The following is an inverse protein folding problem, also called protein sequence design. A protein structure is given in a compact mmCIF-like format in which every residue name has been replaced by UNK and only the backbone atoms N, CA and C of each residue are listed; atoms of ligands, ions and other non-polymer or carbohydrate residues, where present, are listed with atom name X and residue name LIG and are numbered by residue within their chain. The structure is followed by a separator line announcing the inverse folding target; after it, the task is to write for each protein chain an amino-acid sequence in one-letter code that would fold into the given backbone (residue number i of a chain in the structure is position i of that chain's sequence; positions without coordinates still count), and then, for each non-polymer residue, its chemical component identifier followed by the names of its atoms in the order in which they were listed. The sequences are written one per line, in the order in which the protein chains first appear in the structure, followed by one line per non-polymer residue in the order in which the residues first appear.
data_IF_964686825162
#
_entry.id   IF_964686825162
#
_cell.length_a   1.000
_cell.length_b   1.000
_cell.length_c   1.000
_cell.angle_alpha   90.00
_cell.angle_beta   90.00
_cell.angle_gamma   90.00
#
_symmetry.space_group_name_H-M   'P 1'
#
loop_
_entity.id
_entity.type
_entity.pdbx_description
1 polymer ?
#
# COMPACT_ATOMS: atom_id res chain seq x y z
N UNK A 1 48.56 -57.20 6.05
CA UNK A 1 47.93 -58.71 6.43
C UNK A 1 48.12 -58.62 8.02
N UNK A 2 46.87 -58.45 8.89
CA UNK A 2 46.84 -58.50 10.57
C UNK A 2 46.95 -57.07 10.96
N UNK A 3 46.36 -56.49 11.93
CA UNK A 3 44.88 -57.54 12.44
C UNK A 3 44.30 -56.19 13.64
N UNK A 4 43.08 -56.07 14.07
CA UNK A 4 42.38 -55.94 15.04
C UNK A 4 43.38 -55.13 15.87
N UNK A 5 41.90 -53.96 16.21
CA UNK A 5 41.73 -53.45 17.34
C UNK A 5 40.05 -53.19 17.63
N UNK A 6 39.38 -53.70 18.12
CA UNK A 6 37.65 -53.50 18.82
C UNK A 6 38.00 -53.06 19.96
N UNK A 7 37.01 -52.25 20.48
CA UNK A 7 36.30 -52.37 21.75
C UNK A 7 36.62 -51.71 22.96
N UNK A 8 35.96 -50.88 23.50
CA UNK A 8 36.00 -49.40 24.11
C UNK A 8 34.20 -49.17 23.95
N UNK A 9 33.51 -50.09 24.56
CA UNK A 9 31.61 -49.48 24.46
C UNK A 9 31.78 -48.37 25.66
N UNK A 10 31.56 -47.39 25.46
CA UNK A 10 30.82 -46.28 26.53
C UNK A 10 29.50 -46.05 26.23
N UNK A 11 28.95 -46.89 27.23
CA UNK A 11 27.20 -46.46 27.15
C UNK A 11 27.00 -45.31 28.21
N UNK A 12 26.83 -43.84 27.14
CA UNK A 12 26.56 -42.97 28.47
C UNK A 12 24.80 -42.87 28.35
N UNK A 13 24.19 -43.24 29.33
CA UNK A 13 22.69 -43.31 29.56
C UNK A 13 22.66 -41.46 29.42
N UNK A 14 21.57 -40.89 28.49
CA UNK A 14 21.16 -39.82 28.13
C UNK A 14 19.95 -39.93 29.40
N UNK A 15 19.81 -39.32 30.01
CA UNK A 15 18.58 -39.06 30.59
C UNK A 15 17.50 -37.59 29.95
N UNK A 16 16.98 -38.58 29.49
CA UNK A 16 15.49 -37.42 29.28
C UNK A 16 15.38 -36.17 30.40
N UNK A 17 15.85 -34.95 29.80
CA UNK A 17 14.91 -33.97 30.97
C UNK A 17 14.45 -32.97 29.29
N UNK A 18 13.40 -32.92 29.54
CA UNK A 18 12.21 -32.13 29.00
C UNK A 18 13.18 -30.63 28.86
N UNK A 19 13.85 -30.23 28.19
CA UNK A 19 13.83 -28.56 27.67
C UNK A 19 12.53 -27.88 27.32
N UNK A 20 11.47 -27.20 28.10
CA UNK A 20 10.68 -26.49 28.01
C UNK A 20 11.45 -24.96 27.09
N UNK A 21 10.97 -25.24 25.72
CA UNK A 21 10.87 -23.99 25.09
C UNK A 21 10.78 -22.30 26.04
N UNK A 22 11.59 -21.47 25.90
CA UNK A 22 11.17 -20.34 26.82
C UNK A 22 10.17 -19.41 26.17
N UNK A 23 9.53 -19.75 27.31
CA UNK A 23 8.14 -18.27 27.07
C UNK A 23 8.60 -17.09 27.14
N UNK A 24 8.47 -16.40 25.51
CA UNK A 24 8.58 -15.22 25.57
C UNK A 24 7.12 -14.21 26.28
N UNK A 25 7.83 -13.00 27.14
CA UNK A 25 7.00 -12.39 27.41
C UNK A 25 6.31 -11.68 26.55
N UNK A 26 4.81 -11.71 26.73
CA UNK A 26 3.79 -10.73 26.03
C UNK A 26 4.15 -9.51 25.87
N UNK A 27 4.21 -8.86 24.69
CA UNK A 27 4.25 -7.47 24.19
C UNK A 27 3.20 -6.72 24.80
N UNK A 28 4.05 -6.11 25.99
CA UNK A 28 2.77 -5.09 26.33
C UNK A 28 2.75 -3.82 25.61
N UNK A 29 1.58 -4.43 25.09
CA UNK A 29 0.91 -2.85 23.55
C UNK A 29 0.85 -1.28 24.76
N UNK A 30 2.35 -0.91 24.54
CA UNK A 30 2.45 0.65 24.83
C UNK A 30 2.57 1.11 23.44
N UNK A 31 1.79 1.86 22.86
CA UNK A 31 1.63 2.33 21.27
C UNK A 31 0.03 2.51 20.71
N UNK A 32 0.47 3.65 20.79
CA UNK A 32 -1.75 3.56 19.17
C UNK A 32 -1.75 2.47 19.08
N UNK A 33 -2.83 2.30 18.35
CA UNK A 33 -2.94 1.28 17.45
C UNK A 33 -2.50 1.50 16.28
N UNK A 34 -1.84 0.67 15.69
CA UNK A 34 -0.60 1.06 14.15
C UNK A 34 -1.90 0.21 13.35
N UNK A 35 -1.85 0.66 11.92
CA UNK A 35 -2.93 -0.22 11.18
C UNK A 35 -2.23 -1.60 10.53
N UNK A 36 -3.12 -2.62 10.83
CA UNK A 36 -2.00 -3.73 10.22
C UNK A 36 -2.27 -3.80 8.50
N UNK A 37 -1.36 -3.44 7.64
CA UNK A 37 -1.61 -3.84 5.95
C UNK A 37 -0.89 -4.93 5.36
N UNK A 38 -1.72 -5.23 4.38
CA UNK A 38 -1.76 -6.43 3.91
C UNK A 38 -1.20 -5.73 2.20
N UNK A 39 0.11 -7.11 1.69
CA UNK A 39 -0.15 -6.90 0.17
C UNK A 39 -0.22 -8.40 -0.16
N UNK A 40 -0.95 -8.14 -1.62
CA UNK A 40 -1.74 -9.01 -1.94
C UNK A 40 -0.80 -9.51 -3.58
N UNK A 41 -0.05 -10.74 -3.78
CA UNK A 41 0.56 -10.51 -5.17
C UNK A 41 0.04 -11.70 -5.82
N UNK A 42 -0.78 -11.16 -7.09
CA UNK A 42 -1.96 -11.59 -8.26
C UNK A 42 -0.88 -11.94 -9.42
N UNK A 43 0.75 -11.91 -9.10
CA UNK A 43 1.18 -12.20 -10.51
C UNK A 43 1.17 -13.36 -11.15
N UNK A 44 0.48 -14.23 -10.74
CA UNK A 44 0.30 -15.81 -11.36
C UNK A 44 -1.60 -15.80 -11.11
N UNK A 45 -2.22 -14.83 -11.28
CA UNK A 45 -3.41 -14.36 -11.23
C UNK A 45 -4.15 -14.88 -9.90
N UNK A 46 -5.36 -14.70 -9.70
CA UNK A 46 -6.20 -14.48 -8.32
C UNK A 46 -7.54 -15.29 -9.02
N UNK A 47 -7.84 -16.21 -7.74
CA UNK A 47 -8.87 -17.08 -7.65
C UNK A 47 -9.81 -16.87 -6.61
N UNK A 48 -10.90 -17.49 -5.98
CA UNK A 48 -11.18 -17.41 -4.87
C UNK A 48 -10.77 -17.96 -3.40
N UNK A 49 -10.52 -19.29 -4.33
CA UNK A 49 -9.54 -20.61 -3.48
C UNK A 49 -8.40 -20.08 -3.13
N UNK A 50 -7.36 -19.21 -4.39
CA UNK A 50 -6.17 -18.90 -4.21
C UNK A 50 -5.97 -17.67 -2.68
N UNK A 51 -6.98 -17.11 -2.79
CA UNK A 51 -7.01 -15.65 -1.91
C UNK A 51 -6.96 -16.40 -1.16
N UNK A 52 -8.21 -17.53 -0.32
CA UNK A 52 -8.63 -17.06 0.83
C UNK A 52 -7.57 -19.02 1.24
N UNK A 53 -7.17 -19.86 0.23
CA UNK A 53 -5.63 -20.57 0.55
C UNK A 53 -4.66 -19.42 1.40
N UNK A 54 -4.05 -18.72 0.58
CA UNK A 54 -3.11 -17.27 1.38
C UNK A 54 -3.63 -17.23 2.82
N UNK A 55 -4.92 -16.68 2.84
CA UNK A 55 -5.45 -16.46 4.07
C UNK A 55 -5.37 -17.43 5.60
N UNK A 56 -6.00 -18.47 5.03
CA UNK A 56 -5.38 -19.82 5.89
C UNK A 56 -4.34 -19.81 6.22
N UNK A 57 -3.23 -20.05 5.28
CA UNK A 57 -1.83 -20.07 5.32
C UNK A 57 -1.33 -18.98 6.40
N UNK A 58 -1.44 -18.21 5.94
CA UNK A 58 -0.51 -17.16 6.88
C UNK A 58 -1.95 -17.04 8.18
N UNK A 59 -2.94 -17.56 8.71
CA UNK A 59 -3.83 -17.51 9.81
C UNK A 59 -3.34 -18.76 10.43
N UNK A 60 -2.82 -19.75 9.62
CA UNK A 60 -2.54 -21.22 10.63
C UNK A 60 -1.33 -21.01 11.45
N UNK A 61 -0.20 -19.77 11.10
CA UNK A 61 0.91 -19.56 11.69
C UNK A 61 0.71 -18.89 12.85
N UNK A 62 -0.16 -17.99 13.41
CA UNK A 62 -0.84 -16.90 14.73
C UNK A 62 -1.70 -17.83 15.05
N UNK A 63 -2.75 -18.66 14.25
CA UNK A 63 -4.06 -19.12 15.07
C UNK A 63 -5.16 -18.41 14.77
N UNK A 64 -4.66 -17.60 13.83
CA UNK A 64 -6.20 -15.99 13.76
C UNK A 64 -6.98 -16.38 12.63
N UNK A 65 -7.23 -16.92 11.39
CA UNK A 65 -8.18 -17.51 10.54
C UNK A 65 -7.62 -19.14 10.30
N UNK A 66 -8.59 -19.81 10.57
CA UNK A 66 -8.06 -21.64 10.39
C UNK A 66 -9.16 -22.18 9.55
N UNK A 67 -9.13 -23.41 9.33
CA UNK A 67 -9.67 -24.41 8.17
C UNK A 67 -10.74 -24.29 9.27
N UNK A 68 -10.94 -24.60 10.31
CA UNK A 68 -11.91 -24.74 11.83
C UNK A 68 -12.96 -23.94 11.05
N UNK A 69 -12.74 -22.23 11.09
CA UNK A 69 -13.15 -21.57 11.23
C UNK A 69 -14.10 -21.04 9.85
N UNK A 70 -13.34 -21.55 9.09
CA UNK A 70 -13.80 -21.42 7.77
C UNK A 70 -15.29 -22.49 7.22
N UNK A 71 -15.52 -23.68 8.24
CA UNK A 71 -15.97 -24.89 8.06
C UNK A 71 -16.95 -24.54 9.18
N UNK A 72 -16.92 -23.73 9.77
CA UNK A 72 -17.97 -23.38 10.95
C UNK A 72 -18.95 -22.39 9.74
N UNK A 73 -18.32 -21.05 9.17
CA UNK A 73 -18.50 -20.21 7.92
C UNK A 73 -19.57 -20.91 7.27
N UNK A 74 -18.92 -21.85 6.43
CA UNK A 74 -19.35 -22.55 5.45
C UNK A 74 -20.72 -23.51 5.99
N UNK A 75 -20.65 -23.71 7.59
CA UNK A 75 -21.84 -24.47 7.81
C UNK A 75 -22.93 -23.90 8.16
N UNK A 76 -22.90 -22.57 8.60
CA UNK A 76 -23.88 -21.34 8.81
C UNK A 76 -24.14 -20.67 7.63
N UNK A 77 -23.45 -20.45 6.12
CA UNK A 77 -23.83 -19.97 4.62
C UNK A 77 -24.25 -20.61 3.96
N UNK A 78 -23.45 -21.87 3.70
CA UNK A 78 -23.70 -22.64 2.68
C UNK A 78 -23.67 -24.25 3.66
N UNK A 79 -24.51 -24.54 3.87
CA UNK A 79 -24.54 -26.47 4.69
C UNK A 79 -24.46 -27.50 3.99
N UNK A 80 -25.03 -27.01 2.82
CA UNK A 80 -24.67 -28.32 1.48
C UNK A 80 -23.31 -28.09 0.84
N UNK A 81 -22.83 -27.12 1.40
CA UNK A 81 -21.44 -27.37 0.34
C UNK A 81 -20.22 -28.23 1.21
N UNK A 82 -19.54 -29.14 0.75
CA UNK A 82 -18.28 -30.08 1.53
C UNK A 82 -17.23 -28.88 1.06
N UNK A 83 -16.49 -28.68 2.48
CA UNK A 83 -15.14 -27.85 2.43
C UNK A 83 -14.13 -28.69 2.45
N UNK A 84 -13.09 -28.39 2.00
CA UNK A 84 -12.04 -29.51 2.10
C UNK A 84 -10.60 -28.38 1.83
N UNK A 85 -9.66 -28.59 2.71
CA UNK A 85 -8.52 -27.65 3.02
C UNK A 85 -7.60 -28.50 2.99
N UNK A 86 -6.05 -28.14 2.27
CA UNK A 86 -5.23 -29.22 2.24
C UNK A 86 -3.50 -27.79 2.02
N UNK A 87 -2.84 -29.01 2.51
CA UNK A 87 -1.65 -28.47 2.11
C UNK A 87 -0.90 -28.63 0.92
N UNK A 88 -0.74 -28.52 -0.24
CA UNK A 88 -0.13 -28.82 -1.64
C UNK A 88 1.08 -27.88 -2.15
N UNK A 89 1.50 -28.75 -3.03
CA UNK A 89 2.86 -28.37 -3.53
C UNK A 89 2.61 -27.79 -4.59
N UNK A 90 2.83 -26.47 -5.41
CA UNK A 90 2.70 -25.65 -6.94
C UNK A 90 4.18 -25.56 -6.99
N UNK A 91 4.75 -26.39 -8.43
CA UNK A 91 6.14 -26.30 -8.70
C UNK A 91 7.04 -26.13 -7.14
N UNK A 92 6.69 -27.08 -6.39
CA UNK A 92 7.85 -26.85 -4.98
C UNK A 92 7.40 -25.87 -4.12
N UNK A 93 6.82 -24.69 -4.51
CA UNK A 93 5.78 -24.48 -3.24
C UNK A 93 5.11 -24.72 -2.30
N UNK A 94 5.23 -25.00 -1.06
CA UNK A 94 4.07 -25.18 -0.35
C UNK A 94 2.68 -24.20 -0.03
N UNK A 95 1.95 -24.69 -0.14
CA UNK A 95 0.71 -23.51 0.02
C UNK A 95 -0.73 -24.68 0.88
N UNK A 96 -1.56 -23.59 0.31
CA UNK A 96 -2.77 -23.79 0.64
C UNK A 96 -3.77 -23.71 -0.43
N UNK A 97 -4.46 -25.12 -0.43
CA UNK A 97 -5.49 -25.09 -1.75
C UNK A 97 -7.09 -25.67 -0.51
N UNK A 98 -8.04 -24.92 -1.48
CA UNK A 98 -9.08 -25.05 -0.60
C UNK A 98 -9.79 -25.35 -1.72
N UNK A 99 -10.93 -26.52 -1.78
CA UNK A 99 -11.94 -26.69 -2.51
C UNK A 99 -13.03 -26.75 -1.51
N UNK A 100 -14.50 -26.93 -2.96
CA UNK A 100 -15.72 -26.69 -2.40
C UNK A 100 -16.73 -27.16 -3.01
N UNK A 101 -16.95 -28.09 -2.58
CA UNK A 101 -17.84 -29.29 -3.53
C UNK A 101 -19.53 -28.66 -3.05
N UNK A 102 -20.33 -28.27 -3.88
CA UNK A 102 -21.70 -28.81 -3.80
C UNK A 102 -22.17 -30.00 -3.74
N UNK A 103 -23.11 -30.29 -2.90
CA UNK A 103 -23.58 -31.69 -2.94
C UNK A 103 -24.84 -31.73 -4.05
N UNK A 104 -25.66 -32.83 -4.62
CA UNK A 104 -26.43 -33.37 -5.51
C UNK A 104 -26.83 -31.98 -5.68
N UNK A 105 -27.03 -30.96 -6.76
CA UNK A 105 -27.69 -29.94 -7.56
C UNK A 105 -28.56 -29.42 -6.55
N UNK A 106 -27.79 -27.79 -6.10
CA UNK A 106 -27.70 -26.84 -5.58
C UNK A 106 -29.03 -25.99 -6.65
N UNK A 107 -30.31 -24.98 -5.70
CA UNK A 107 -30.76 -24.35 -6.84
C UNK A 107 -30.24 -23.15 -7.27
N UNK A 108 -30.35 -22.53 -8.46
CA UNK A 108 -29.39 -21.40 -9.02
C UNK A 108 -29.94 -20.32 -8.07
N UNK A 109 -28.90 -19.79 -7.31
CA UNK A 109 -28.93 -18.77 -6.24
C UNK A 109 -29.12 -17.19 -6.76
N UNK A 110 -30.18 -16.57 -7.13
CA UNK A 110 -30.28 -15.44 -7.73
C UNK A 110 -28.96 -13.96 -6.93
N UNK A 111 -28.73 -12.84 -7.34
CA UNK A 111 -28.02 -12.09 -6.56
C UNK A 111 -29.26 -11.41 -5.25
N UNK A 112 -30.26 -11.38 -5.73
CA UNK A 112 -31.12 -11.24 -4.58
C UNK A 112 -31.45 -12.04 -3.43
N UNK A 113 -31.33 -13.07 -3.85
CA UNK A 113 -31.30 -14.56 -2.73
C UNK A 113 -29.82 -14.27 -1.89
N UNK A 114 -28.44 -14.27 -2.30
CA UNK A 114 -27.08 -14.14 -1.67
C UNK A 114 -27.62 -12.56 -1.25
N UNK A 115 -27.67 -11.74 -1.29
CA UNK A 115 -27.74 -10.32 -0.70
C UNK A 115 -28.62 -10.22 0.65
N UNK A 116 -30.08 -11.07 0.68
CA UNK A 116 -30.74 -11.22 1.70
C UNK A 116 -30.43 -12.50 2.70
N UNK A 117 -29.57 -12.91 2.32
CA UNK A 117 -28.33 -14.52 2.82
C UNK A 117 -27.34 -13.54 3.48
N UNK A 118 -26.96 -12.60 3.13
CA UNK A 118 -25.66 -12.23 3.96
C UNK A 118 -25.85 -10.75 5.00
N UNK A 119 -27.23 -10.54 4.64
CA UNK A 119 -27.70 -9.37 5.23
C UNK A 119 -28.00 -9.62 6.89
N UNK A 120 -29.18 -11.30 6.66
CA UNK A 120 -29.60 -11.99 7.54
C UNK A 120 -28.04 -12.76 8.37
N UNK A 121 -26.95 -12.92 8.37
CA UNK A 121 -26.40 -13.31 8.42
C UNK A 121 -25.79 -12.64 9.93
N UNK A 122 -25.12 -13.55 11.07
CA UNK A 122 -24.16 -13.11 11.67
C UNK A 122 -22.87 -13.44 11.29
N UNK A 123 -22.95 -12.21 11.30
CA UNK A 123 -21.32 -11.75 10.44
C UNK A 123 -20.44 -10.57 10.96
N UNK A 124 -19.77 -10.47 11.44
CA UNK A 124 -19.19 -9.09 11.45
C UNK A 124 -19.26 -7.84 10.45
N UNK A 125 -19.47 -6.83 11.19
CA UNK A 125 -20.24 -5.48 9.75
C UNK A 125 -18.52 -5.47 8.94
N UNK A 126 -17.64 -5.89 9.21
CA UNK A 126 -16.52 -5.37 8.17
C UNK A 126 -16.80 -6.58 6.76
N UNK A 127 -17.16 -7.74 7.82
CA UNK A 127 -17.06 -8.76 6.76
C UNK A 127 -17.91 -9.00 6.04
N UNK A 128 -19.37 -8.41 6.66
CA UNK A 128 -20.77 -8.35 5.61
C UNK A 128 -20.37 -7.44 4.36
N UNK A 129 -20.50 -6.04 4.72
CA UNK A 129 -19.77 -5.09 4.28
C UNK A 129 -19.13 -5.64 2.42
N UNK A 130 -17.85 -6.04 3.15
CA UNK A 130 -17.08 -6.15 1.94
C UNK A 130 -17.56 -7.62 1.18
N UNK A 131 -18.15 -8.94 1.77
CA UNK A 131 -18.66 -9.53 1.08
C UNK A 131 -19.92 -9.48 0.19
N UNK A 132 -20.64 -8.34 0.96
CA UNK A 132 -21.80 -7.63 -0.34
C UNK A 132 -21.37 -6.89 -1.75
N UNK A 133 -20.54 -5.98 -1.21
CA UNK A 133 -19.49 -5.38 -2.13
C UNK A 133 -18.79 -5.90 -3.34
N UNK A 134 -18.37 -7.40 -3.04
CA UNK A 134 -17.72 -8.24 -3.49
C UNK A 134 -18.59 -8.82 -4.95
N UNK A 135 -20.20 -9.73 -4.20
CA UNK A 135 -21.20 -9.71 -5.28
C UNK A 135 -22.30 -9.25 -5.55
N UNK A 136 -22.18 -7.27 -5.47
CA UNK A 136 -22.60 -7.01 -6.39
C UNK A 136 -21.85 -6.39 -7.39
N UNK A 137 -20.51 -6.24 -7.60
CA UNK A 137 -19.44 -6.06 -8.32
C UNK A 137 -19.69 -7.45 -9.28
N UNK A 138 -19.64 -8.48 -8.76
CA UNK A 138 -19.95 -9.82 -9.80
C UNK A 138 -21.22 -9.32 -10.50
N UNK A 139 -22.47 -9.04 -9.69
CA UNK A 139 -24.07 -8.78 -10.39
C UNK A 139 -24.03 -8.09 -11.01
N UNK A 140 -23.06 -6.78 -11.23
CA UNK A 140 -22.69 -5.75 -12.47
C UNK A 140 -22.06 -6.01 -13.49
N UNK A 141 -21.39 -6.67 -12.82
CA UNK A 141 -20.28 -7.35 -14.19
C UNK A 141 -21.27 -8.20 -15.20
N UNK A 142 -22.00 -9.47 -14.69
CA UNK A 142 -22.73 -10.28 -15.48
C UNK A 142 -23.96 -9.80 -15.97
N UNK A 143 -24.45 -8.66 -15.63
CA UNK A 143 -25.84 -7.87 -15.91
C UNK A 143 -25.05 -7.09 -17.03
N UNK A 144 -23.82 -6.19 -16.99
CA UNK A 144 -23.44 -6.05 -18.00
C UNK A 144 -23.10 -7.10 -19.61
N UNK A 145 -22.20 -7.55 -19.43
CA UNK A 145 -22.27 -8.84 -19.87
C UNK A 145 -23.72 -9.74 -20.65
N UNK A 146 -24.64 -10.15 -19.73
CA UNK A 146 -25.51 -10.46 -19.97
C UNK A 146 -27.07 -9.39 -20.84
N UNK A 147 -26.88 -8.37 -20.06
CA UNK A 147 -27.83 -7.42 -21.07
C UNK A 147 -28.99 -7.14 -20.14
N UNK A 148 -29.16 -7.62 -18.70
CA UNK A 148 -29.99 -8.50 -18.08
C UNK A 148 -30.04 -6.81 -16.54
N UNK A 149 -31.00 -6.81 -15.80
CA UNK A 149 -31.26 -6.35 -14.84
C UNK A 149 -30.20 -7.06 -13.46
N UNK A 150 -29.14 -5.92 -12.76
CA UNK A 150 -28.22 -6.86 -12.13
C UNK A 150 -29.32 -7.64 -10.64
N UNK A 151 -30.49 -7.39 -10.49
CA UNK A 151 -31.45 -7.89 -8.94
C UNK A 151 -31.66 -9.10 -10.16
N UNK A 152 -31.75 -9.30 -11.16
CA UNK A 152 -32.46 -10.51 -12.39
C UNK A 152 -31.11 -11.67 -12.58
N UNK A 153 -30.01 -11.22 -12.17
CA UNK A 153 -28.82 -11.90 -12.02
C UNK A 153 -28.69 -13.43 -11.69
N UNK A 154 -28.55 -13.96 -12.68
CA UNK A 154 -28.41 -15.51 -11.64
C UNK A 154 -26.68 -15.85 -12.68
N UNK A 155 -26.27 -16.78 -11.31
CA UNK A 155 -24.97 -16.74 -11.14
C UNK A 155 -24.52 -18.15 -11.51
N UNK A 156 -24.68 -18.40 -13.21
CA UNK A 156 -24.58 -19.45 -13.99
C UNK A 156 -23.27 -19.79 -14.39
N UNK A 157 -21.86 -19.38 -14.31
CA UNK A 157 -20.44 -19.90 -14.38
C UNK A 157 -19.62 -19.87 -12.77
N UNK A 158 -20.10 -19.05 -12.34
CA UNK A 158 -20.36 -19.25 -10.61
C UNK A 158 -20.78 -20.24 -9.89
N UNK A 159 -20.00 -21.06 -9.77
CA UNK A 159 -20.47 -22.19 -8.60
C UNK A 159 -21.16 -21.25 -6.85
N UNK A 160 -22.55 -21.24 -7.15
CA UNK A 160 -22.90 -20.43 -6.16
C UNK A 160 -22.97 -20.37 -4.66
N UNK A 161 -22.60 -21.34 -4.42
CA UNK A 161 -21.51 -22.42 -3.43
C UNK A 161 -20.37 -21.94 -2.93
N UNK A 162 -19.51 -22.09 -3.71
CA UNK A 162 -17.87 -22.00 -4.16
C UNK A 162 -17.82 -20.48 -3.33
N UNK A 163 -18.46 -19.47 -4.77
CA UNK A 163 -18.21 -18.36 -4.23
C UNK A 163 -18.92 -17.88 -2.87
N UNK A 164 -19.94 -18.47 -2.55
CA UNK A 164 -20.06 -17.87 -1.39
C UNK A 164 -18.99 -18.05 -0.20
N UNK A 165 -18.44 -19.33 -0.14
CA UNK A 165 -17.56 -19.96 0.68
C UNK A 165 -16.21 -19.10 0.81
N UNK A 166 -15.74 -18.72 -0.36
CA UNK A 166 -14.88 -17.77 -1.10
C UNK A 166 -14.99 -16.89 -0.56
N UNK A 167 -15.56 -15.47 -1.43
CA UNK A 167 -16.10 -14.33 -1.22
C UNK A 167 -16.27 -14.09 0.59
N UNK A 168 -16.72 -14.74 1.38
CA UNK A 168 -17.14 -14.85 2.81
C UNK A 168 -16.08 -15.08 3.34
N UNK A 169 -15.26 -16.05 3.13
CA UNK A 169 -13.97 -16.75 3.86
C UNK A 169 -13.18 -15.70 3.80
N UNK A 170 -12.69 -15.15 2.88
CA UNK A 170 -11.54 -14.05 2.25
C UNK A 170 -11.58 -12.83 3.02
N UNK A 171 -12.87 -12.29 3.39
CA UNK A 171 -13.74 -10.96 3.76
C UNK A 171 -13.82 -11.31 5.29
N UNK A 172 -13.75 -12.36 5.78
CA UNK A 172 -13.86 -13.09 7.48
C UNK A 172 -11.68 -13.20 7.61
N UNK A 173 -11.35 -14.00 6.33
CA UNK A 173 -10.01 -13.93 6.96
C UNK A 173 -9.34 -12.70 7.19
N UNK A 174 -9.50 -11.28 6.05
CA UNK A 174 -8.94 -10.85 6.09
C UNK A 174 -9.21 -9.58 7.76
N UNK A 175 -10.66 -9.70 8.04
CA UNK A 175 -10.94 -9.03 9.12
C UNK A 175 -10.36 -9.73 10.42
N UNK A 176 -10.30 -11.11 10.29
CA UNK A 176 -9.76 -11.72 11.22
C UNK A 176 -8.01 -11.81 11.71
N UNK A 177 -7.35 -11.28 10.48
CA UNK A 177 -5.90 -10.96 11.05
C UNK A 177 -5.59 -9.50 11.04
N UNK A 178 -6.96 -9.05 11.00
CA UNK A 178 -6.55 -7.65 11.35
C UNK A 178 -6.54 -6.87 10.34
N UNK A 179 -6.51 -7.11 8.86
CA UNK A 179 -6.17 -6.62 7.77
C UNK A 179 -7.26 -5.07 7.33
N UNK A 180 -6.57 -4.05 8.00
CA UNK A 180 -7.28 -2.72 7.40
C UNK A 180 -7.05 -2.21 6.57
N UNK A 181 -5.86 -2.01 5.57
CA UNK A 181 -5.43 -1.87 4.26
C UNK A 181 -4.93 -2.99 3.73
N UNK A 182 -5.05 -3.04 1.98
CA UNK A 182 -5.18 -4.08 1.70
C UNK A 182 -4.44 -3.63 0.27
N UNK A 183 -3.12 -3.77 -0.71
CA UNK A 183 -2.75 -3.38 -1.62
C UNK A 183 -2.53 -4.44 -2.31
N UNK A 184 -3.08 -4.90 -3.83
CA UNK A 184 -2.86 -5.99 -4.34
C UNK A 184 -1.58 -5.63 -5.58
N UNK A 185 -0.57 -6.20 -6.16
CA UNK A 185 0.11 -6.16 -7.22
C UNK A 185 -0.90 -5.86 -8.37
N UNK A 186 -0.36 -5.41 -9.69
CA UNK A 186 -1.28 -5.46 -11.18
C UNK A 186 -1.93 -6.86 -11.21
N UNK A 187 -2.97 -7.42 -11.74
CA UNK A 187 -3.43 -8.70 -11.84
C UNK A 187 -3.15 -8.96 -12.99
N UNK A 188 -2.14 -10.62 -13.03
CA UNK A 188 -2.24 -11.50 -13.94
C UNK A 188 -3.86 -11.66 -14.23
N UNK A 189 -3.70 -11.70 -15.67
CA UNK A 189 -5.12 -11.92 -16.56
C UNK A 189 -5.48 -13.06 -17.33
N UNK A 190 -3.75 -13.52 -17.67
CA UNK A 190 -3.37 -15.14 -18.71
C UNK A 190 -3.67 -14.18 -20.00
N UNK A 191 -3.71 -15.75 -21.02
CA UNK A 191 -3.66 -14.92 -22.75
C UNK A 191 -4.08 -16.22 -23.10
N UNK A 192 -4.78 -15.96 -24.68
CA UNK A 192 -5.21 -16.90 -25.40
C UNK A 192 -6.78 -16.69 -25.84
N UNK A 193 -7.50 -18.13 -25.26
CA UNK A 193 -8.52 -18.43 -25.06
C UNK A 193 -9.14 -19.17 -23.82
N UNK A 194 -10.99 -19.19 -23.32
CA UNK A 194 -11.25 -20.43 -22.84
C UNK A 194 -12.52 -20.64 -23.12
N UNK A 195 -13.06 -22.18 -22.81
CA UNK A 195 -13.85 -22.85 -23.22
C UNK A 195 -14.56 -22.48 -22.13
N UNK A 196 -15.82 -21.94 -22.42
CA UNK A 196 -17.16 -21.59 -21.45
C UNK A 196 -18.33 -22.37 -21.82
N UNK A 197 -19.58 -22.40 -20.74
CA UNK A 197 -21.03 -22.29 -21.59
C UNK A 197 -21.35 -21.27 -22.62
N UNK A 198 -20.62 -20.20 -23.13
CA UNK A 198 -20.97 -19.44 -24.09
C UNK A 198 -19.85 -19.54 -25.21
N UNK A 199 -19.40 -20.96 -25.13
CA UNK A 199 -18.39 -21.37 -26.25
C UNK A 199 -17.04 -20.75 -26.01
N UNK A 200 -16.31 -20.61 -27.00
CA UNK A 200 -14.56 -20.25 -26.67
C UNK A 200 -14.51 -18.66 -26.76
N UNK A 201 -14.24 -17.98 -25.71
CA UNK A 201 -13.78 -16.35 -25.54
C UNK A 201 -12.29 -16.31 -25.41
N UNK A 202 -11.66 -15.26 -26.00
CA UNK A 202 -10.58 -14.64 -25.98
C UNK A 202 -10.58 -14.03 -24.11
N UNK A 203 -9.49 -14.64 -24.06
CA UNK A 203 -8.86 -14.13 -22.36
C UNK A 203 -8.69 -12.40 -22.01
N UNK A 204 -9.03 -11.79 -21.16
CA UNK A 204 -10.19 -12.33 -19.67
C UNK A 204 -11.52 -12.73 -20.46
N UNK A 205 -11.92 -12.99 -19.86
CA UNK A 205 -13.12 -13.41 -19.95
C UNK A 205 -14.29 -12.24 -19.87
N UNK A 206 -15.58 -12.14 -21.04
CA UNK A 206 -16.48 -10.99 -20.55
C UNK A 206 -16.29 -10.36 -19.04
N UNK A 207 -17.16 -11.02 -18.02
CA UNK A 207 -17.05 -10.64 -16.56
C UNK A 207 -16.20 -10.26 -16.00
N UNK A 208 -14.82 -10.85 -15.93
CA UNK A 208 -13.56 -10.59 -15.57
C UNK A 208 -12.80 -9.68 -16.20
N UNK A 209 -13.15 -9.16 -17.45
CA UNK A 209 -12.62 -8.09 -18.58
C UNK A 209 -13.61 -6.64 -17.95
N UNK A 210 -14.62 -6.87 -17.46
CA UNK A 210 -15.54 -5.80 -16.79
C UNK A 210 -15.21 -5.64 -15.46
N UNK A 211 -15.27 -6.74 -14.92
CA UNK A 211 -14.47 -6.52 -13.37
C UNK A 211 -13.17 -5.43 -13.05
N UNK A 212 -12.36 -5.71 -14.42
CA UNK A 212 -11.10 -5.47 -14.00
C UNK A 212 -11.11 -4.04 -14.75
N UNK A 213 -12.08 -3.12 -15.10
CA UNK A 213 -11.88 -1.67 -15.32
C UNK A 213 -11.37 -1.14 -14.33
N UNK A 214 -10.52 0.03 -14.67
CA UNK A 214 -9.53 0.75 -14.26
C UNK A 214 -8.56 -0.16 -12.48
N UNK A 215 -8.20 -1.41 -12.96
CA UNK A 215 -7.95 -2.22 -12.58
C UNK A 215 -6.25 -2.62 -13.55
N UNK A 216 -5.05 -2.08 -12.88
CA UNK A 216 -4.07 -2.28 -13.49
C UNK A 216 -3.84 -3.98 -13.48
N UNK A 217 -3.22 -4.01 -15.14
CA UNK A 217 -3.33 -5.91 -15.16
C UNK A 217 -1.96 -5.68 -16.16
N UNK A 218 -1.51 -7.45 -16.17
CA UNK A 218 -0.42 -8.00 -16.91
C UNK A 218 -1.15 -9.47 -17.21
N UNK A 219 0.08 -9.49 -18.07
CA UNK A 219 -0.54 -10.91 -19.04
C UNK A 219 -0.34 -11.96 -17.96
N UNK A 220 0.61 -12.16 -16.84
CA UNK A 220 1.02 -12.89 -16.01
C UNK A 220 1.93 -14.30 -16.66
N UNK A 221 2.54 -14.92 -16.30
CA UNK A 221 3.41 -16.19 -16.56
C UNK A 221 2.81 -16.96 -17.84
N UNK A 222 2.99 -17.66 -18.93
CA UNK A 222 2.74 -18.45 -20.22
C UNK A 222 2.70 -19.94 -19.34
N UNK A 223 1.72 -20.82 -19.94
CA UNK A 223 1.68 -21.77 -19.81
C UNK A 223 3.00 -22.95 -20.05
N UNK A 224 2.91 -24.32 -19.35
CA UNK A 224 4.24 -25.17 -19.32
C UNK A 224 5.27 -24.91 -20.65
N UNK A 225 4.50 -24.99 -21.73
CA UNK A 225 5.32 -25.13 -23.06
C UNK A 225 5.15 -24.14 -23.74
N UNK A 226 5.15 -22.90 -22.88
CA UNK A 226 5.06 -21.59 -23.95
C UNK A 226 3.85 -21.12 -24.30
N UNK A 227 2.75 -22.14 -24.58
CA UNK A 227 1.82 -21.55 -24.95
C UNK A 227 0.98 -20.71 -24.06
N UNK A 228 -0.50 -19.84 -24.29
CA UNK A 228 -1.03 -18.73 -23.69
C UNK A 228 -1.77 -20.23 -22.54
N UNK A 229 -1.50 -19.39 -21.26
CA UNK A 229 -1.80 -19.53 -20.20
C UNK A 229 -3.48 -19.95 -19.86
N UNK A 230 -4.34 -19.60 -21.01
CA UNK A 230 -6.02 -19.46 -20.32
C UNK A 230 -5.92 -18.68 -19.35
N UNK A 231 -7.12 -18.70 -19.11
CA UNK A 231 -7.38 -17.53 -18.02
C UNK A 231 -6.92 -18.19 -16.80
N UNK A 232 -6.33 -16.29 -16.07
CA UNK A 232 -5.52 -16.80 -14.81
C UNK A 232 -5.91 -16.17 -13.82
N UNK A 233 -7.02 -15.22 -14.43
CA UNK A 233 -7.95 -14.69 -13.11
C UNK A 233 -9.15 -14.84 -13.31
N UNK A 234 -9.87 -15.38 -12.34
CA UNK A 234 -11.31 -15.87 -12.54
C UNK A 234 -12.35 -14.48 -11.85
N UNK A 235 -13.76 -14.64 -12.57
CA UNK A 235 -15.05 -13.45 -12.34
C UNK A 235 -14.97 -13.24 -10.28
N UNK A 236 -14.63 -14.33 -9.80
CA UNK A 236 -14.60 -14.18 -8.15
C UNK A 236 -13.62 -13.70 -7.70
N UNK A 237 -12.16 -14.13 -8.46
CA UNK A 237 -10.72 -13.56 -7.74
C UNK A 237 -10.78 -11.84 -8.01
N UNK A 238 -11.31 -11.39 -9.68
CA UNK A 238 -11.20 -10.15 -9.65
C UNK A 238 -12.09 -9.35 -8.90
N UNK A 239 -13.21 -9.72 -8.64
CA UNK A 239 -14.33 -9.07 -7.82
C UNK A 239 -14.12 -9.21 -6.30
N UNK A 240 -13.59 -9.67 -5.65
CA UNK A 240 -12.72 -10.21 -4.44
C UNK A 240 -11.42 -8.89 -4.26
N UNK A 241 -10.79 -8.82 -5.01
CA UNK A 241 -9.35 -7.37 -5.27
C UNK A 241 -10.41 -6.57 -5.38
N UNK A 242 -11.06 -6.28 -6.26
CA UNK A 242 -12.23 -5.34 -6.35
C UNK A 242 -12.56 -4.44 -5.01
N UNK A 243 -13.15 -5.24 -4.83
CA UNK A 243 -14.05 -5.64 -3.28
C UNK A 243 -13.02 -5.48 -2.26
N UNK A 244 -11.98 -5.76 -1.71
CA UNK A 244 -11.04 -5.58 -0.61
C UNK A 244 -9.52 -4.73 -0.78
N UNK A 245 -9.46 -4.83 -2.19
CA UNK A 245 -8.12 -3.83 -2.42
C UNK A 245 -8.22 -2.35 -1.93
N UNK A 246 -7.72 -1.55 -1.12
CA UNK A 246 -7.70 -0.02 -1.10
C UNK A 246 -6.85 0.62 -2.23
N UNK A 247 -5.92 0.10 -3.24
CA UNK A 247 -4.66 0.35 -3.75
C UNK A 247 -4.23 -1.12 -4.87
N UNK A 248 -3.33 -0.29 -5.80
CA UNK A 248 -3.29 -1.21 -6.65
C UNK A 248 -1.55 -0.49 -7.27
N UNK A 249 -0.16 -1.51 -6.51
CA UNK A 249 0.93 -1.47 -7.27
C UNK A 249 1.42 -2.16 -6.31
N UNK A 250 3.34 -1.70 -6.51
CA UNK A 250 4.21 -2.67 -5.59
C UNK A 250 3.94 -2.86 -4.15
N UNK A 251 4.67 -3.63 -3.37
CA UNK A 251 4.24 -3.58 -2.15
C UNK A 251 5.05 -2.27 -1.36
N UNK A 252 3.49 -1.85 -0.39
CA UNK A 252 4.25 -0.96 0.36
C UNK A 252 5.43 -1.22 1.25
N UNK A 253 6.14 0.39 1.99
CA UNK A 253 6.81 0.11 2.95
C UNK A 253 6.09 -1.25 3.97
N UNK A 254 6.28 -1.86 4.52
CA UNK A 254 5.98 -2.60 5.87
C UNK A 254 6.99 -3.36 6.12
N UNK A 255 6.71 -4.06 7.30
CA UNK A 255 7.17 -5.14 8.16
C UNK A 255 6.50 -6.07 8.12
N UNK A 256 7.12 -7.17 7.51
CA UNK A 256 6.39 -8.45 7.61
C UNK A 256 6.03 -9.23 8.87
N UNK A 257 4.92 -9.54 8.96
CA UNK A 257 4.68 -10.18 10.11
C UNK A 257 3.99 -12.33 9.89
N UNK A 258 3.22 -12.07 8.89
CA UNK A 258 3.06 -12.94 8.44
C UNK A 258 2.97 -12.84 7.00
N UNK A 259 3.13 -14.29 6.13
CA UNK A 259 3.34 -14.86 4.79
C UNK A 259 1.79 -15.52 4.69
N UNK A 260 1.66 -16.07 3.62
CA UNK A 260 0.64 -17.20 3.20
C UNK A 260 0.41 -17.29 1.72
N UNK A 261 0.39 -18.74 1.46
CA UNK A 261 0.60 -19.03 0.01
C UNK A 261 -1.01 -19.80 -0.21
N UNK A 262 -1.86 -19.46 -1.15
CA UNK A 262 -2.65 -19.96 -1.83
C UNK A 262 -2.53 -20.82 -2.96
N UNK A 263 -2.77 -21.89 -3.21
CA UNK A 263 -2.57 -22.62 -4.32
C UNK A 263 -3.90 -22.86 -5.44
N UNK A 264 -3.45 -22.58 -6.87
CA UNK A 264 -4.35 -22.45 -7.68
C UNK A 264 -4.82 -24.23 -8.42
N UNK A 265 -5.81 -24.99 -8.76
CA UNK A 265 -5.33 -26.50 -9.41
C UNK A 265 -5.18 -26.64 -10.16
N UNK A 266 -4.90 -25.89 -11.18
CA UNK A 266 -4.44 -25.65 -12.33
C UNK A 266 -2.43 -25.93 -12.92
N UNK A 267 -2.31 -26.59 -12.82
CA UNK A 267 -1.15 -26.54 -13.88
C UNK A 267 -0.81 -24.94 -14.86
N UNK A 268 0.20 -24.41 -14.29
CA UNK A 268 0.15 -23.78 -15.34
C UNK A 268 1.56 -23.32 -15.78
N UNK A 269 2.96 -24.69 -15.30
CA UNK A 269 4.26 -24.65 -15.60
C UNK A 269 4.90 -23.89 -15.11
N UNK A 270 4.34 -23.41 -13.83
CA UNK A 270 4.90 -22.26 -12.67
C UNK A 270 4.27 -22.05 -12.11
N UNK A 271 4.48 -21.25 -10.39
CA UNK A 271 4.05 -21.78 -9.29
C UNK A 271 2.78 -21.59 -9.57
N UNK A 272 1.79 -21.97 -9.67
CA UNK A 272 -0.24 -21.14 -9.75
C UNK A 272 -0.19 -21.03 -8.10
N UNK A 273 0.25 -19.87 -7.30
CA UNK A 273 0.22 -19.48 -6.25
C UNK A 273 -0.13 -18.03 -5.94
N UNK A 274 -1.35 -17.37 -5.01
CA UNK A 274 -1.10 -16.41 -4.85
C UNK A 274 -0.47 -16.39 -3.27
N UNK A 275 0.00 -14.72 -2.88
CA UNK A 275 0.55 -15.08 -1.63
C UNK A 275 0.70 -13.74 -1.15
N UNK A 276 -0.25 -13.54 -0.17
CA UNK A 276 -0.06 -12.52 1.11
C UNK A 276 0.70 -12.46 2.13
N UNK A 277 1.43 -11.00 1.93
CA UNK A 277 2.50 -10.56 3.15
C UNK A 277 1.00 -9.36 4.01
N UNK A 278 1.23 -10.16 5.11
CA UNK A 278 0.50 -8.97 6.35
C UNK A 278 1.98 -8.70 7.42
N UNK A 279 1.82 -7.35 7.89
CA UNK A 279 2.44 -6.75 8.41
C UNK A 279 2.20 -5.88 9.12
N UNK A 280 3.33 -4.65 10.01
CA UNK A 280 2.98 -3.27 10.31
C UNK A 280 3.25 -2.44 9.46
N UNK A 281 2.69 -1.28 8.85
CA UNK A 281 3.34 -0.29 8.16
C UNK A 281 4.61 0.24 8.48
N UNK A 282 5.83 0.59 7.49
CA UNK A 282 7.22 0.89 7.68
C UNK A 282 7.17 2.18 7.73
N UNK A 283 8.43 2.78 8.19
CA UNK A 283 8.69 3.81 8.29
C UNK A 283 8.35 4.80 7.24
N UNK A 284 7.14 5.68 7.24
CA UNK A 284 6.17 6.74 6.01
C UNK A 284 7.95 7.06 5.21
N UNK A 285 7.89 7.02 4.19
CA UNK A 285 9.05 7.70 3.44
C UNK A 285 8.09 9.20 3.30
N UNK A 286 8.79 10.21 3.33
CA UNK A 286 8.23 11.65 3.46
C UNK A 286 7.56 11.31 1.84
N UNK A 287 6.53 11.46 1.75
CA UNK A 287 5.97 11.73 -0.01
C UNK A 287 6.44 12.79 -0.65
N UNK A 288 7.21 12.49 -1.53
CA UNK A 288 7.91 13.58 -2.22
C UNK A 288 7.27 13.70 -3.52
N UNK A 289 6.90 15.41 -3.73
CA UNK A 289 6.28 15.57 -4.98
C UNK A 289 7.56 16.45 -5.91
N UNK A 290 7.85 15.54 -6.99
CA UNK A 290 8.79 16.11 -8.09
C UNK A 290 8.00 16.99 -8.68
N UNK A 291 9.25 18.22 -8.67
CA UNK A 291 8.82 19.11 -9.65
C UNK A 291 10.27 19.76 -10.13
N UNK A 292 9.69 20.96 -11.47
CA UNK A 292 11.27 21.30 -12.07
C UNK A 292 10.98 22.71 -11.53
N UNK A 293 12.93 23.76 -11.28
CA UNK A 293 12.82 24.61 -11.14
C UNK A 293 14.02 25.12 -12.10
N UNK A 294 14.51 26.34 -11.97
CA UNK A 294 15.23 26.79 -12.44
C UNK A 294 15.92 27.80 -11.63
N UNK A 295 17.51 27.39 -12.12
CA UNK A 295 18.84 28.02 -10.81
C UNK A 295 19.35 29.29 -11.96
N UNK A 296 18.97 30.89 -11.74
CA UNK A 296 19.51 31.66 -12.30
C UNK A 296 20.49 32.24 -12.11
N UNK A 297 21.72 32.60 -12.59
CA UNK A 297 22.73 33.01 -12.02
C UNK A 297 23.73 33.88 -12.97
N UNK A 298 23.93 35.16 -12.04
CA UNK A 298 25.10 36.20 -12.58
C UNK A 298 26.45 36.56 -11.45
N UNK A 299 27.97 37.05 -12.22
CA UNK A 299 28.57 36.87 -11.10
C UNK A 299 28.88 38.77 -11.63
N UNK A 300 28.69 39.65 -10.84
CA UNK A 300 28.65 40.90 -10.21
C UNK A 300 30.14 41.08 -9.41
N UNK A 301 31.12 42.44 -10.18
CA UNK A 301 32.19 43.00 -10.01
C UNK A 301 32.02 44.52 -9.67
N UNK A 302 30.81 44.68 -10.15
CA UNK A 302 30.17 46.24 -9.74
C UNK A 302 29.67 46.74 -8.99
N UNK A 303 29.35 45.87 -8.22
CA UNK A 303 27.79 45.66 -7.22
C UNK A 303 28.40 45.50 -5.83
N UNK A 304 27.51 46.68 -5.07
CA UNK A 304 28.10 46.89 -3.99
C UNK A 304 27.07 45.75 -3.02
N UNK A 305 27.16 45.29 -1.96
CA UNK A 305 26.80 44.24 -0.90
C UNK A 305 25.30 45.20 -0.42
N UNK A 306 25.22 45.79 -0.51
CA UNK A 306 24.12 46.93 0.13
C UNK A 306 22.96 46.65 -1.13
N UNK A 307 23.33 46.64 -2.34
CA UNK A 307 22.73 46.77 -3.44
C UNK A 307 22.41 45.22 -3.77
N UNK A 308 23.38 44.18 -3.22
CA UNK A 308 23.06 43.02 -3.71
C UNK A 308 21.97 42.11 -2.75
N UNK A 309 21.88 43.10 -1.80
CA UNK A 309 21.01 42.66 -0.35
C UNK A 309 19.57 43.20 -0.78
N UNK A 310 19.55 44.54 -1.45
CA UNK A 310 18.44 44.90 -1.83
C UNK A 310 18.15 43.98 -3.06
N UNK A 311 18.61 43.63 -4.33
CA UNK A 311 18.07 43.12 -5.05
C UNK A 311 17.83 41.80 -4.66
N UNK A 312 18.15 40.99 -3.41
CA UNK A 312 17.79 39.76 -3.37
C UNK A 312 15.92 39.99 -2.33
N UNK A 313 16.11 40.94 -1.40
CA UNK A 313 14.87 41.54 -1.12
C UNK A 313 13.62 41.40 -2.11
N UNK A 314 13.98 42.39 -3.53
CA UNK A 314 13.15 42.71 -4.25
C UNK A 314 12.56 41.16 -4.83
N UNK A 315 13.20 40.45 -5.17
CA UNK A 315 13.61 39.32 -5.99
C UNK A 315 12.54 38.01 -5.53
N UNK A 316 12.87 38.30 -3.88
CA UNK A 316 12.45 37.35 -3.14
C UNK A 316 10.65 38.09 -3.18
N UNK A 317 10.53 39.26 -2.78
CA UNK A 317 9.28 40.13 -3.03
C UNK A 317 8.55 39.50 -4.27
N UNK A 318 9.25 39.56 -5.14
CA UNK A 318 8.67 39.21 -6.79
C UNK A 318 8.49 37.61 -7.31
N UNK A 319 8.37 36.59 -6.25
CA UNK A 319 8.13 35.42 -6.00
C UNK A 319 9.34 34.24 -6.52
N UNK A 320 10.54 34.95 -6.82
CA UNK A 320 11.79 33.85 -5.82
C UNK A 320 11.57 32.68 -5.44
N UNK A 321 11.70 31.93 -5.49
CA UNK A 321 12.09 30.96 -4.48
C UNK A 321 12.79 30.75 -3.68
N UNK A 322 13.92 31.25 -3.83
CA UNK A 322 15.05 31.37 -2.98
C UNK A 322 16.49 32.89 -3.24
N UNK A 323 16.83 32.89 -2.30
CA UNK A 323 18.10 34.08 -3.32
C UNK A 323 19.00 34.04 -2.13
N UNK A 324 20.26 33.72 -3.03
CA UNK A 324 21.89 33.44 -1.80
C UNK A 324 22.95 34.30 -2.85
N UNK A 325 24.35 34.34 -1.95
CA UNK A 325 25.41 35.69 -2.65
C UNK A 325 26.13 34.66 -2.29
N UNK A 326 27.16 34.22 -3.21
CA UNK A 326 28.45 33.53 -2.97
C UNK A 326 29.39 34.45 -3.08
N UNK A 327 30.11 34.68 -2.32
CA UNK A 327 31.64 35.41 -2.54
C UNK A 327 32.85 34.33 -3.48
N UNK A 328 33.07 35.36 -4.59
CA UNK A 328 34.03 34.61 -5.43
C UNK A 328 35.19 35.95 -5.62
N UNK A 329 36.09 35.02 -6.83
CA UNK A 329 37.53 36.37 -7.26
C UNK A 329 37.33 36.09 -8.75
N UNK A 330 37.37 36.99 -9.13
CA UNK A 330 37.15 37.39 -10.98
C UNK A 330 38.81 37.60 -11.66
N UNK A 331 38.89 37.70 -12.56
CA UNK A 331 39.84 37.60 -13.61
C UNK A 331 40.49 39.64 -12.99
N UNK A 332 41.85 39.23 -13.40
CA UNK A 332 42.76 40.55 -12.39
C UNK A 332 42.81 40.89 -10.81
N UNK A 333 42.16 40.12 -10.25
CA UNK A 333 42.44 39.67 -8.86
C UNK A 333 40.88 40.74 -8.33
N UNK A 334 40.11 40.41 -8.86
CA UNK A 334 39.03 41.29 -8.18
C UNK A 334 38.11 40.42 -7.79
N UNK A 335 37.54 41.09 -6.37
CA UNK A 335 36.46 40.83 -5.44
C UNK A 335 35.31 40.83 -6.15
N UNK A 336 34.26 39.94 -6.18
CA UNK A 336 33.23 39.81 -6.72
C UNK A 336 32.26 38.76 -6.04
N UNK A 337 30.65 38.70 -6.17
CA UNK A 337 29.79 37.78 -6.11
C UNK A 337 29.14 37.13 -7.21
N UNK A 338 28.62 35.57 -6.74
CA UNK A 338 27.81 35.10 -8.23
C UNK A 338 26.29 35.43 -7.13
N UNK A 339 25.45 36.17 -7.65
CA UNK A 339 24.03 36.48 -7.49
C UNK A 339 23.60 35.12 -7.82
N UNK A 340 22.97 34.23 -7.17
CA UNK A 340 21.88 32.68 -7.14
C UNK A 340 20.27 33.30 -6.74
N UNK A 341 19.54 32.89 -7.78
CA UNK A 341 18.32 32.97 -7.94
C UNK A 341 17.25 32.06 -8.00
N UNK A 342 16.53 31.14 -7.19
CA UNK A 342 16.05 29.82 -7.71
C UNK A 342 14.39 30.16 -8.07
N UNK A 343 14.10 29.92 -9.18
CA UNK A 343 12.75 30.36 -9.48
C UNK A 343 11.96 29.57 -10.37
N UNK A 344 10.34 29.50 -9.79
CA UNK A 344 9.72 28.77 -11.23
C UNK A 344 10.18 28.76 -12.26
N UNK A 345 9.53 27.49 -13.31
CA UNK A 345 9.78 27.45 -14.93
C UNK A 345 8.54 28.28 -15.66
N UNK A 346 7.46 28.46 -14.64
CA UNK A 346 6.68 29.58 -15.52
C UNK A 346 7.19 31.17 -15.04
N UNK A 347 7.83 31.29 -14.19
CA UNK A 347 8.49 33.01 -14.02
C UNK A 347 10.10 33.26 -14.24
N UNK A 348 10.72 31.65 -14.51
CA UNK A 348 12.03 32.13 -14.84
C UNK A 348 12.92 33.23 -15.45
N UNK A 349 12.36 33.72 -16.67
CA UNK A 349 12.43 34.68 -17.83
C UNK A 349 12.32 36.15 -17.49
N UNK A 350 11.04 35.87 -16.90
CA UNK A 350 11.04 37.32 -15.95
C UNK A 350 11.73 37.83 -14.97
N UNK A 351 12.09 37.16 -13.97
CA UNK A 351 13.28 37.08 -13.09
C UNK A 351 14.18 37.15 -13.41
N UNK A 352 15.02 36.70 -14.32
CA UNK A 352 16.08 37.25 -15.16
C UNK A 352 15.90 38.38 -15.50
N UNK A 353 15.15 38.94 -16.51
CA UNK A 353 15.05 40.15 -16.51
C UNK A 353 15.13 40.94 -15.62
N UNK A 354 14.41 40.84 -14.05
CA UNK A 354 14.97 41.49 -12.91
C UNK A 354 15.93 41.45 -12.14
N UNK A 355 16.73 40.38 -12.52
CA UNK A 355 18.20 40.46 -11.97
C UNK A 355 18.61 41.51 -13.26
N UNK A 356 18.92 41.26 -14.29
CA UNK A 356 19.83 42.66 -14.69
C UNK A 356 19.11 43.74 -14.89
N UNK A 357 17.82 44.35 -14.34
CA UNK A 357 17.72 45.14 -14.09
C UNK A 357 17.96 45.85 -12.83
N UNK A 358 18.06 45.43 -11.77
CA UNK A 358 18.60 45.22 -10.23
C UNK A 358 20.22 45.35 -10.12
N UNK A 359 20.82 44.63 -10.65
CA UNK A 359 22.28 44.70 -10.80
C UNK A 359 23.21 45.31 -11.94
N UNK A 360 22.43 45.69 -12.92
CA UNK A 360 23.06 46.32 -14.42
C UNK A 360 24.01 45.03 -15.00
N UNK A 361 23.69 43.52 -14.62
CA UNK A 361 24.57 42.64 -15.78
C UNK A 361 24.13 42.68 -16.90
N UNK A 362 24.89 42.64 -18.17
CA UNK A 362 24.72 42.20 -18.87
C UNK A 362 24.16 40.78 -19.86
N UNK A 363 24.14 39.95 -18.44
CA UNK A 363 23.75 38.44 -18.78
C UNK A 363 23.76 37.08 -17.66
N UNK A 364 22.33 36.94 -17.35
CA UNK A 364 22.23 35.90 -16.46
C UNK A 364 21.97 34.27 -17.14
N UNK A 365 23.07 33.06 -16.30
CA UNK A 365 22.84 31.96 -16.94
C UNK A 365 21.61 31.10 -15.91
N UNK A 366 21.43 30.25 -16.60
CA UNK A 366 20.18 30.06 -16.78
C UNK A 366 20.07 28.00 -16.18
N UNK A 367 20.19 27.14 -15.59
CA UNK A 367 20.39 26.05 -15.89
C UNK A 367 18.65 25.17 -14.83
N UNK A 368 18.01 24.43 -15.41
CA UNK A 368 16.66 23.41 -14.96
C UNK A 368 17.39 22.49 -14.25
N UNK A 369 16.41 22.29 -12.88
CA UNK A 369 16.95 21.46 -12.27
C UNK A 369 16.04 20.62 -11.61
N UNK A 370 15.89 19.15 -11.48
CA UNK A 370 14.50 18.19 -10.63
C UNK A 370 14.72 18.93 -9.30
N UNK A 371 13.10 19.33 -8.32
CA UNK A 371 13.40 19.26 -7.14
C UNK A 371 11.93 18.36 -6.68
N UNK A 372 12.63 17.75 -5.30
CA UNK A 372 11.62 17.13 -4.65
C UNK A 372 11.47 17.80 -3.49
N UNK A 373 10.01 18.12 -3.61
CA UNK A 373 9.86 18.34 -2.28
C UNK A 373 8.94 17.45 -1.34
N UNK A 374 8.97 17.68 -0.18
CA UNK A 374 8.20 17.03 0.94
C UNK A 374 6.64 17.72 1.00
N UNK A 375 5.49 16.75 0.58
CA UNK A 375 4.48 17.85 1.31
C UNK A 375 4.67 18.27 2.57
N UNK A 376 4.36 19.69 2.74
CA UNK A 376 3.75 20.72 4.20
C UNK A 376 2.44 21.04 4.57
N UNK A 377 2.11 20.76 5.65
CA UNK A 377 0.77 21.88 6.33
C UNK A 377 1.47 22.86 6.56
N UNK A 378 1.16 23.73 6.95
CA UNK A 378 1.22 25.35 8.45
C UNK A 378 0.11 25.27 9.17
N UNK A 379 0.24 24.95 10.50
CA UNK A 379 -1.00 24.82 11.44
C UNK A 379 -0.59 26.04 12.69
N UNK A 380 -1.67 26.32 12.92
CA UNK A 380 -1.95 27.84 13.79
C UNK A 380 -2.04 26.60 15.17
N UNK A 381 -0.84 26.59 16.19
CA UNK A 381 -1.35 26.00 17.63
C UNK A 381 -1.40 27.49 18.60
N UNK A 382 -2.69 26.84 19.32
CA UNK A 382 -2.84 28.03 20.68
C UNK A 382 -1.79 27.80 21.60
N UNK A 383 -0.39 28.46 21.67
CA UNK A 383 0.16 28.77 22.83
C UNK A 383 -0.35 29.82 23.71
N UNK A 384 0.21 29.81 25.08
CA UNK A 384 0.76 30.64 26.25
C UNK A 384 0.72 32.29 25.61
N UNK A 385 1.85 32.25 24.61
CA UNK A 385 2.17 33.55 24.14
C UNK A 385 1.30 33.77 22.76
N UNK A 386 0.11 33.76 22.46
CA UNK A 386 -1.01 33.67 21.61
C UNK A 386 -0.95 32.40 20.45
N UNK A 387 -1.43 32.57 19.51
CA UNK A 387 -1.40 31.64 18.00
C UNK A 387 -0.15 32.00 17.49
N UNK A 388 0.96 30.83 17.07
CA UNK A 388 1.68 30.55 16.41
C UNK A 388 1.62 29.66 15.40
N UNK A 389 2.44 29.87 14.32
CA UNK A 389 2.33 29.16 12.74
C UNK A 389 3.42 27.95 13.57
N UNK A 390 3.08 26.44 13.30
CA UNK A 390 4.13 25.19 13.22
C UNK A 390 4.07 24.72 11.53
N UNK A 391 4.72 24.83 11.21
CA UNK A 391 5.52 23.68 10.32
C UNK A 391 5.03 21.92 9.97
N UNK A 392 4.35 21.20 9.89
CA UNK A 392 4.51 20.15 9.48
C UNK A 392 4.71 19.46 8.41
N UNK A 393 5.56 18.41 8.24
CA UNK A 393 6.48 17.94 6.63
C UNK A 393 7.33 16.75 7.36
N UNK A 394 7.28 16.04 6.33
CA UNK A 394 8.50 14.65 6.61
C UNK A 394 8.50 14.04 8.06
N UNK A 395 7.34 13.99 8.89
CA UNK A 395 7.38 13.19 10.22
C UNK A 395 7.97 14.35 11.04
N UNK A 396 8.06 15.57 10.78
CA UNK A 396 8.57 17.02 11.49
C UNK A 396 7.88 18.26 12.00
N UNK A 397 7.58 18.28 13.22
CA UNK A 397 6.93 20.14 13.17
C UNK A 397 7.90 20.97 13.95
N UNK A 398 8.24 21.82 13.08
CA UNK A 398 8.75 23.12 13.12
C UNK A 398 8.07 24.20 13.15
N UNK A 399 8.02 25.07 14.67
CA UNK A 399 7.36 26.42 14.62
C UNK A 399 8.49 27.39 13.66
N UNK A 400 7.27 27.91 13.38
CA UNK A 400 7.63 29.07 12.09
C UNK A 400 8.82 30.37 13.39
N UNK A 401 9.76 30.66 12.16
CA UNK A 401 11.28 31.67 13.00
C UNK A 401 10.16 32.54 13.56
N UNK A 402 9.92 33.57 12.91
CA UNK A 402 9.26 34.93 13.09
C UNK A 402 8.53 34.85 14.82
N UNK A 403 7.91 33.75 14.36
CA UNK A 403 6.92 33.60 15.97
C UNK A 403 8.09 33.14 17.30
N UNK A 404 8.91 31.90 16.94
CA UNK A 404 9.74 31.63 17.91
C UNK A 404 10.80 32.95 18.38
N UNK A 405 10.90 34.00 17.82
CA UNK A 405 12.00 34.90 17.39
C UNK A 405 11.13 36.16 18.66
N UNK A 406 10.24 36.64 18.04
CA UNK A 406 9.01 37.13 18.47
C UNK A 406 8.85 36.99 20.23
N UNK A 407 8.60 35.68 20.04
CA UNK A 407 7.90 35.22 21.46
C UNK A 407 9.60 35.15 22.50
N UNK A 408 10.87 34.73 21.90
CA UNK A 408 11.88 35.00 22.80
C UNK A 408 12.85 36.10 22.92
N UNK A 409 12.03 36.73 22.15
CA UNK A 409 12.72 38.32 22.50
C UNK A 409 11.75 39.47 23.82
N UNK A 410 10.06 38.71 23.84
CA UNK A 410 9.24 39.08 25.16
C UNK A 410 9.40 38.54 25.75
N UNK A 411 10.14 37.27 26.01
CA UNK A 411 10.40 36.66 27.54
C UNK A 411 11.32 36.62 27.95
N UNK A 412 12.03 35.86 28.77
CA UNK A 412 13.02 35.66 29.48
C UNK A 412 13.52 34.44 28.83
N UNK A 413 13.65 33.95 27.65
CA UNK A 413 13.53 32.52 27.41
C UNK A 413 14.31 32.33 25.83
N UNK A 414 15.44 31.34 25.61
CA UNK A 414 16.04 31.40 25.00
C UNK A 414 15.26 31.06 23.50
N UNK A 415 15.89 31.23 22.91
CA UNK A 415 15.06 30.58 20.90
C UNK A 415 14.62 29.06 21.43
N UNK A 416 15.63 28.37 21.66
CA UNK A 416 15.95 27.06 21.76
C UNK A 416 14.69 26.61 22.71
N UNK A 417 14.75 26.91 23.80
CA UNK A 417 13.42 27.00 24.67
C UNK A 417 11.61 26.73 24.66
N UNK A 418 11.62 28.15 23.66
CA UNK A 418 10.30 28.36 23.04
C UNK A 418 10.35 27.63 21.73
N UNK A 419 11.27 27.19 20.66
CA UNK A 419 10.78 26.29 19.79
C UNK A 419 10.64 24.94 20.10
N UNK A 420 11.23 24.06 21.20
CA UNK A 420 10.91 22.89 21.88
C UNK A 420 9.32 22.95 22.46
N UNK A 421 9.33 23.97 22.83
CA UNK A 421 7.55 24.41 23.56
C UNK A 421 6.52 24.43 22.41
N UNK A 422 7.09 25.20 21.80
CA UNK A 422 6.11 24.71 20.40
C UNK A 422 5.77 24.11 19.69
N UNK A 423 7.09 23.56 19.44
CA UNK A 423 6.96 21.75 19.06
C UNK A 423 6.06 20.72 19.67
N UNK A 424 6.29 20.87 20.91
CA UNK A 424 5.37 19.86 22.00
C UNK A 424 4.10 20.10 22.15
N UNK A 425 3.59 21.83 22.18
CA UNK A 425 2.36 22.10 21.76
C UNK A 425 1.70 21.28 20.88
N UNK A 426 2.28 21.63 19.69
CA UNK A 426 1.92 21.58 18.23
C UNK A 426 1.82 19.98 18.22
N UNK A 427 2.46 18.78 18.54
CA UNK A 427 1.87 17.56 19.30
C UNK A 427 1.01 17.33 19.26
N UNK A 428 0.76 17.64 20.46
CA UNK A 428 -0.65 17.81 21.60
C UNK A 428 -1.73 17.92 20.69
N UNK A 429 -1.72 19.10 20.23
CA UNK A 429 -3.22 19.22 19.42
C UNK A 429 -3.76 18.64 18.51
N UNK A 430 -2.23 18.50 17.81
CA UNK A 430 -2.42 17.80 16.27
C UNK A 430 -2.88 16.17 16.30
N UNK A 431 -2.36 15.80 17.43
CA UNK A 431 -2.78 14.46 18.36
C UNK A 431 -4.74 14.22 18.62
N UNK A 432 -4.69 15.44 19.56
CA UNK A 432 -6.86 15.63 19.50
C UNK A 432 -7.52 16.03 18.47
N UNK A 433 -7.13 16.63 17.63
CA UNK A 433 -7.78 16.94 16.28
C UNK A 433 -7.83 15.35 15.67
N UNK A 434 -6.72 14.41 15.36
CA UNK A 434 -6.91 13.28 14.49
C UNK A 434 -8.05 12.43 15.60
N UNK A 435 -7.93 12.46 16.68
CA UNK A 435 -9.12 12.13 17.60
C UNK A 435 -10.61 12.61 17.64
N UNK A 436 -10.63 13.68 17.52
CA UNK A 436 -11.75 14.40 16.92
C UNK A 436 -12.66 13.83 15.80
N UNK A 437 -11.82 13.97 14.94
CA UNK A 437 -12.32 13.44 13.30
C UNK A 437 -13.01 12.06 12.78
N UNK A 438 -12.34 11.34 13.93
CA UNK A 438 -12.73 9.55 14.09
C UNK A 438 -13.93 9.54 14.87
#
# INVERSE_FOLDING_TARGET
MRERRRSGQHRQRLRCSRAGLPHQPGCARRGGHRPVIGWLDCGTGISGDKFLGALLDAGSVCGGFTAEDLRALAATLAPEAVVSVERVRSCGIAAVGVRVEAGDQPPPRTWASVRSQLEAADLPAPVRTRALRAFEELALAEAHVHGVDPDDVHFHEVGALDSIVDVVGVCAGLHALGVEFLVASPVAVGSGTVETSHGRLTVPAPATAALLVDVPIVPGPPGPDGSPAGELTTPTGAALVRACADGFGAAPPMVPRLIGYGAGTRDIGSPNVCRIIIGDPGPAQPALTAEEVVLLETNVDHVSPEALSFAAEQLLAEGALDVWVTPIVMKKGRSAATLSVLAGTRVAQETAARVVALTGTLGVRSTPQPRYVAERAVHEVASPWGPVRVKSGAGRLRPEHDDVARIAAATDRTYDEVARTLTRLAAEQLAQDTQATE
#
